data_IF_104671116106
#
_entry.id   IF_104671116106
#
_cell.length_a   1.000
_cell.length_b   1.000
_cell.length_c   1.000
_cell.angle_alpha   90.00
_cell.angle_beta   90.00
_cell.angle_gamma   90.00
#
_symmetry.space_group_name_H-M   'P 1'
#
loop_
_entity.id
_entity.type
_entity.pdbx_description
1 polymer ?
#
# COMPACT_ATOMS: atom_id res chain seq x y z
N UNK A 1 5.99 -6.20 21.50
CA UNK A 1 5.00 -7.87 20.95
C UNK A 1 5.61 -8.73 20.41
N UNK A 2 5.14 -9.38 20.92
CA UNK A 2 5.84 -11.14 20.42
C UNK A 2 5.36 -11.20 18.56
N UNK A 3 6.52 -12.12 17.85
CA UNK A 3 5.93 -12.14 16.90
C UNK A 3 4.79 -13.25 16.62
N UNK A 4 4.68 -14.46 16.91
CA UNK A 4 3.37 -14.93 17.50
C UNK A 4 2.27 -14.13 17.65
N UNK A 5 2.19 -13.09 17.74
CA UNK A 5 1.61 -12.39 18.18
C UNK A 5 1.61 -11.30 17.03
N UNK A 6 1.31 -10.59 16.96
CA UNK A 6 1.75 -10.09 15.09
C UNK A 6 1.15 -11.08 14.39
N UNK A 7 1.79 -12.18 14.46
CA UNK A 7 0.99 -12.91 13.06
C UNK A 7 -0.33 -12.88 13.14
N UNK A 8 -1.14 -13.39 14.21
CA UNK A 8 -2.23 -13.60 14.85
C UNK A 8 -3.10 -11.54 14.45
N UNK A 9 -2.48 -10.84 14.73
CA UNK A 9 -3.10 -9.52 14.58
C UNK A 9 -3.25 -9.35 13.02
N UNK A 10 -1.71 -9.69 12.40
CA UNK A 10 -2.03 -9.85 10.87
C UNK A 10 -3.34 -10.93 9.75
N UNK A 11 -3.32 -12.14 10.76
CA UNK A 11 -4.90 -13.01 10.14
C UNK A 11 -5.91 -12.24 10.49
N UNK A 12 -6.38 -11.51 11.66
CA UNK A 12 -7.57 -10.92 12.20
C UNK A 12 -7.60 -9.87 11.42
N UNK A 13 -6.37 -9.07 10.60
CA UNK A 13 -6.75 -7.95 9.88
C UNK A 13 -6.59 -7.95 8.67
N UNK A 14 -7.45 -9.52 8.30
CA UNK A 14 -7.27 -9.98 6.38
C UNK A 14 -5.84 -10.19 5.22
N UNK A 15 -5.01 -10.69 6.27
CA UNK A 15 -3.84 -11.10 5.27
C UNK A 15 -3.97 -12.47 5.32
N UNK A 16 -3.60 -13.38 4.21
CA UNK A 16 -3.58 -14.34 4.04
C UNK A 16 -2.13 -15.04 4.24
N UNK A 17 -2.28 -16.25 4.50
CA UNK A 17 -0.80 -16.95 4.75
C UNK A 17 0.66 -16.93 3.85
N UNK A 18 -0.01 -16.69 2.66
CA UNK A 18 0.64 -16.66 1.74
C UNK A 18 1.13 -14.87 1.70
N UNK A 19 0.55 -14.07 2.23
CA UNK A 19 1.00 -12.58 2.16
C UNK A 19 2.39 -13.06 3.41
N UNK A 20 1.17 -13.45 4.69
CA UNK A 20 2.58 -13.37 5.48
C UNK A 20 3.83 -14.25 5.46
N UNK A 21 3.59 -15.18 4.86
CA UNK A 21 4.90 -15.89 4.60
C UNK A 21 5.69 -14.94 3.68
N UNK A 22 5.67 -14.19 2.77
CA UNK A 22 6.43 -13.50 2.17
C UNK A 22 7.27 -12.63 2.99
N UNK A 23 6.45 -11.59 3.75
CA UNK A 23 6.81 -11.18 4.90
C UNK A 23 7.64 -11.14 5.41
N UNK A 24 7.75 -12.69 6.21
CA UNK A 24 8.64 -13.53 6.93
C UNK A 24 9.73 -13.80 6.10
N UNK A 25 9.80 -13.97 4.92
CA UNK A 25 10.77 -14.52 3.92
C UNK A 25 11.29 -13.22 3.74
N UNK A 26 10.89 -12.10 3.68
CA UNK A 26 11.73 -10.60 3.62
C UNK A 26 12.43 -10.14 4.99
N UNK A 27 11.63 -10.48 5.85
CA UNK A 27 12.18 -9.81 7.18
C UNK A 27 13.51 -11.12 7.03
N UNK A 28 13.50 -12.09 7.01
CA UNK A 28 14.54 -13.36 7.55
C UNK A 28 15.83 -12.49 6.79
N UNK A 29 15.23 -12.11 4.89
CA UNK A 29 16.29 -11.81 4.18
C UNK A 29 16.76 -10.58 4.27
N UNK A 30 16.32 -9.41 5.15
CA UNK A 30 16.89 -7.89 5.26
C UNK A 30 17.66 -8.28 7.22
N UNK A 31 18.02 -8.85 7.79
CA UNK A 31 17.87 -9.32 9.20
C UNK A 31 17.01 -8.34 9.81
N UNK A 32 15.94 -8.11 9.22
CA UNK A 32 15.20 -7.03 9.97
C UNK A 32 13.74 -7.82 10.58
N UNK A 33 13.35 -7.38 11.80
CA UNK A 33 11.89 -7.59 12.58
C UNK A 33 10.73 -7.41 11.32
N UNK A 34 9.90 -8.65 11.66
CA UNK A 34 8.63 -8.42 10.90
C UNK A 34 7.41 -7.68 10.82
N UNK A 35 7.66 -7.16 12.39
CA UNK A 35 7.10 -5.30 12.33
C UNK A 35 7.98 -4.03 11.49
N UNK A 36 8.95 -4.24 11.52
CA UNK A 36 9.74 -3.34 10.89
C UNK A 36 9.38 -3.41 8.99
N UNK A 37 9.25 -4.72 9.22
CA UNK A 37 8.86 -5.03 7.18
C UNK A 37 7.84 -4.03 7.14
N UNK A 38 6.70 -4.64 7.52
CA UNK A 38 5.42 -4.01 7.38
C UNK A 38 5.39 -2.60 7.73
N UNK A 39 6.07 -1.70 9.06
CA UNK A 39 6.18 -0.75 9.06
C UNK A 39 6.58 0.29 7.74
N UNK A 40 7.72 -0.50 6.92
CA UNK A 40 8.00 0.47 5.97
C UNK A 40 7.43 0.12 5.03
N UNK A 41 6.75 -1.21 4.69
CA UNK A 41 5.81 -1.09 3.43
C UNK A 41 4.69 -0.38 3.90
N UNK A 42 3.86 -0.21 5.35
CA UNK A 42 2.97 0.90 5.53
C UNK A 42 3.36 2.06 5.15
N UNK A 43 4.72 2.83 5.44
CA UNK A 43 5.44 3.73 5.12
C UNK A 43 5.58 4.51 3.44
N UNK A 44 5.71 3.56 3.14
CA UNK A 44 5.79 3.63 1.56
C UNK A 44 4.19 4.02 0.74
N UNK A 45 2.60 3.91 1.24
CA UNK A 45 2.04 3.53 0.90
C UNK A 45 1.06 4.57 0.31
N UNK A 46 1.52 6.36 1.67
CA UNK A 46 1.46 7.30 1.36
C UNK A 46 1.54 8.25 0.26
N UNK A 47 3.22 8.16 0.16
CA UNK A 47 3.83 8.55 -0.79
C UNK A 47 3.29 7.67 -2.40
N UNK A 48 3.03 6.62 -2.07
CA UNK A 48 2.87 5.56 -3.97
C UNK A 48 1.54 6.43 -4.11
N UNK A 49 0.21 7.11 -2.84
CA UNK A 49 -0.85 7.35 -3.22
C UNK A 49 -0.92 8.64 -3.76
N UNK A 50 -0.04 9.59 -3.03
CA UNK A 50 0.26 10.90 -3.72
C UNK A 50 0.54 10.90 -4.88
N UNK A 51 1.82 10.25 -4.90
CA UNK A 51 2.85 9.98 -6.35
C UNK A 51 1.52 9.68 -7.57
N UNK A 52 1.06 8.66 -7.25
CA UNK A 52 0.12 8.14 -8.06
C UNK A 52 -1.03 9.40 -8.87
N UNK A 53 -2.27 9.81 -7.56
CA UNK A 53 -2.71 11.03 -7.40
C UNK A 53 -1.89 12.62 -8.60
N UNK A 54 -0.90 12.57 -7.77
CA UNK A 54 -0.19 13.69 -8.46
C UNK A 54 -0.01 13.35 -10.31
N UNK A 55 0.29 12.44 -10.53
CA UNK A 55 0.52 11.73 -11.95
C UNK A 55 -0.87 11.69 -12.67
N UNK A 56 -2.05 10.99 -11.87
CA UNK A 56 -2.89 10.81 -11.97
C UNK A 56 -3.52 12.57 -13.10
N UNK A 57 -3.38 13.58 -12.21
CA UNK A 57 -3.59 14.99 -12.03
C UNK A 57 -3.11 15.87 -13.29
N UNK A 58 -1.78 15.37 -13.66
CA UNK A 58 -0.86 15.43 -15.17
C UNK A 58 -1.49 14.68 -16.04
N UNK A 59 -2.05 13.73 -15.89
CA UNK A 59 -2.30 12.68 -17.27
C UNK A 59 -3.83 13.40 -17.65
N UNK A 60 -4.43 14.07 -16.88
CA UNK A 60 -5.56 14.69 -17.06
C UNK A 60 -5.52 16.06 -17.88
N UNK A 61 -4.55 16.71 -17.53
CA UNK A 61 -4.22 17.88 -17.68
C UNK A 61 -4.52 18.20 -19.57
N UNK A 62 -3.74 17.03 -20.10
CA UNK A 62 -3.72 17.40 -21.40
C UNK A 62 -4.82 16.24 -22.27
N UNK A 63 -5.74 15.89 -21.65
CA UNK A 63 -6.78 14.86 -21.99
C UNK A 63 -7.66 16.10 -22.04
N UNK A 64 -8.18 16.61 -21.44
CA UNK A 64 -9.05 17.74 -21.20
C UNK A 64 -8.99 19.11 -21.79
N UNK A 65 -7.64 19.49 -22.70
CA UNK A 65 -7.21 20.47 -23.14
C UNK A 65 -8.01 20.73 -24.17
N UNK A 66 -8.95 21.83 -24.89
CA UNK A 66 -9.66 21.69 -25.75
C UNK A 66 -8.97 22.09 -27.33
N UNK A 67 -7.54 22.29 -27.14
CA UNK A 67 -7.01 21.97 -28.44
C UNK A 67 -6.34 20.42 -28.64
N UNK A 68 -6.40 19.61 -27.68
CA UNK A 68 -5.74 18.61 -28.71
C UNK A 68 -6.84 17.82 -29.24
N UNK A 69 -6.50 17.01 -30.02
CA UNK A 69 -7.49 16.18 -31.14
C UNK A 69 -7.59 14.85 -30.08
N UNK A 70 -9.44 14.94 -30.17
CA UNK A 70 -10.26 13.82 -29.10
C UNK A 70 -9.72 12.77 -29.23
N UNK A 71 -9.58 12.09 -30.02
CA UNK A 71 -8.64 10.99 -30.34
C UNK A 71 -7.59 10.33 -29.96
N UNK A 72 -6.62 11.60 -29.87
CA UNK A 72 -4.98 11.24 -29.15
C UNK A 72 -5.48 11.59 -27.91
N UNK A 73 -6.60 12.40 -26.86
CA UNK A 73 -6.78 12.60 -25.96
C UNK A 73 -7.57 10.69 -25.13
N UNK A 74 -8.21 10.46 -26.15
CA UNK A 74 -8.88 9.41 -25.63
C UNK A 74 -8.20 7.81 -25.57
N UNK A 75 -7.34 8.03 -26.33
CA UNK A 75 -6.03 6.91 -26.69
C UNK A 75 -4.81 7.40 -25.42
N UNK A 76 -4.74 8.30 -24.57
CA UNK A 76 -3.80 8.76 -23.59
C UNK A 76 -5.08 8.28 -22.21
N UNK A 77 -6.07 8.85 -22.54
CA UNK A 77 -6.90 8.42 -21.21
C UNK A 77 -7.36 6.74 -21.41
N UNK A 78 -6.85 5.76 -22.26
CA UNK A 78 -7.56 4.30 -22.12
C UNK A 78 -6.08 3.49 -21.82
N UNK A 79 -5.01 4.58 -21.96
CA UNK A 79 -3.56 3.71 -21.18
C UNK A 79 -3.60 3.98 -19.65
N UNK A 80 -3.43 5.34 -19.65
CA UNK A 80 -3.92 5.79 -18.09
C UNK A 80 -4.56 4.78 -17.48
N UNK A 81 -6.11 4.47 -17.71
CA UNK A 81 -6.77 3.85 -17.12
C UNK A 81 -6.33 2.04 -16.89
N UNK A 82 -5.92 2.16 -17.78
CA UNK A 82 -5.44 0.52 -18.31
C UNK A 82 -3.98 0.18 -16.71
N UNK A 83 -3.12 1.96 -17.13
CA UNK A 83 -2.52 1.24 -15.88
C UNK A 83 -2.68 1.40 -14.71
N UNK A 84 -3.79 2.74 -14.25
CA UNK A 84 -4.49 2.12 -12.96
C UNK A 84 -4.82 1.11 -13.02
N UNK A 85 -6.10 0.07 -13.76
CA UNK A 85 -6.36 -1.17 -13.38
C UNK A 85 -5.63 -2.15 -13.26
N UNK A 86 -4.18 -1.78 -14.21
CA UNK A 86 -3.12 -2.79 -13.27
C UNK A 86 -2.75 -2.82 -12.34
N UNK A 87 -2.17 -1.43 -12.02
CA UNK A 87 -1.83 -0.94 -10.50
C UNK A 87 -2.68 -1.42 -9.46
N UNK A 88 -4.16 -1.53 -9.57
CA UNK A 88 -4.96 -1.81 -8.58
C UNK A 88 -5.40 -3.62 -8.62
N UNK A 89 -4.95 -4.18 -9.47
CA UNK A 89 -4.99 -5.50 -9.75
C UNK A 89 -4.07 -6.01 -9.16
N UNK A 90 -3.22 -5.59 -9.68
CA UNK A 90 -1.50 -5.72 -8.99
C UNK A 90 -1.31 -5.99 -7.44
N UNK A 91 -1.84 -6.63 -6.67
CA UNK A 91 -1.72 -7.33 -5.07
C UNK A 91 -1.30 -6.48 -3.84
N UNK A 92 -0.23 -5.18 -4.56
CA UNK A 92 0.64 -4.20 -4.01
C UNK A 92 -0.12 -3.26 -3.51
N UNK A 93 -1.35 -3.02 -4.08
CA UNK A 93 -1.92 -2.11 -3.36
C UNK A 93 -3.04 -2.38 -2.45
N UNK A 94 -3.91 -3.41 -2.71
CA UNK A 94 -4.09 -3.80 -1.42
C UNK A 94 -3.47 -4.83 0.16
N UNK A 95 -2.38 -5.13 -0.57
CA UNK A 95 -1.21 -5.11 0.66
C UNK A 95 -0.40 -4.24 1.07
N UNK A 96 0.06 -3.12 0.62
CA UNK A 96 0.37 -1.80 1.40
C UNK A 96 -0.54 -1.21 2.05
N UNK A 97 -1.95 -1.69 1.71
CA UNK A 97 -3.06 -0.90 2.15
C UNK A 97 -3.25 -1.33 3.31
N UNK A 98 -3.23 -2.98 3.77
CA UNK A 98 -3.32 -3.86 4.51
C UNK A 98 -2.30 -3.62 5.55
N UNK A 99 -0.75 -3.36 5.30
CA UNK A 99 0.32 -3.11 5.79
C UNK A 99 -0.25 -1.75 6.81
N UNK A 100 -0.68 -0.76 5.98
CA UNK A 100 -1.16 0.85 6.59
C UNK A 100 -1.86 0.46 7.93
N UNK A 101 -3.08 -0.05 7.50
CA UNK A 101 -3.87 -0.46 8.80
C UNK A 101 -3.72 -1.26 9.68
N UNK A 102 -2.68 -1.94 9.43
CA UNK A 102 -2.27 -2.70 11.18
C UNK A 102 -1.04 -2.31 11.56
N UNK A 103 -0.71 -1.41 11.08
CA UNK A 103 0.65 -0.26 11.20
C UNK A 103 -0.32 0.76 12.66
N UNK A 104 -1.43 1.16 12.21
CA UNK A 104 -2.58 2.43 12.81
C UNK A 104 -2.72 1.20 13.99
N UNK A 105 -3.41 -0.11 13.84
CA UNK A 105 -3.51 -0.87 14.78
C UNK A 105 -2.56 -1.18 15.82
N UNK A 106 -1.42 -1.35 15.61
CA UNK A 106 -0.02 -1.41 16.39
C UNK A 106 0.07 -0.20 16.99
N UNK A 107 0.28 0.87 16.66
CA UNK A 107 0.40 2.08 17.27
C UNK A 107 -0.99 2.61 18.41
N UNK A 108 -1.96 2.67 18.45
CA UNK A 108 -2.68 2.07 19.24
C UNK A 108 -2.71 1.23 20.48
N UNK A 109 -2.49 0.12 20.32
CA UNK A 109 -1.95 -0.76 20.85
C UNK A 109 -0.85 -0.48 22.06
N UNK A 110 0.14 -0.10 21.32
CA UNK A 110 1.19 0.67 21.86
C UNK A 110 1.06 1.65 22.95
N UNK A 111 0.52 2.70 22.60
CA UNK A 111 -0.22 3.88 23.09
C UNK A 111 -1.37 3.66 24.04
N UNK A 112 -2.34 2.27 24.23
CA UNK A 112 -2.74 1.62 25.19
C UNK A 112 -1.57 1.32 26.50
N UNK A 113 -0.63 0.32 26.16
CA UNK A 113 -0.23 -0.10 27.11
C UNK A 113 0.86 1.51 27.66
N UNK A 114 1.01 2.10 26.85
CA UNK A 114 2.10 3.16 27.78
C UNK A 114 0.96 4.19 28.68
N UNK A 115 -0.56 3.83 28.23
CA UNK A 115 -1.20 4.44 29.20
C UNK A 115 -1.82 3.73 31.16
N UNK A 116 -1.57 2.47 30.49
CA UNK A 116 -1.90 1.49 31.55
C UNK A 116 -1.00 0.98 32.79
N UNK A 117 0.71 1.59 32.30
CA UNK A 117 1.86 1.88 33.26
C UNK A 117 1.78 2.85 34.13
#
# INVERSE_FOLDING_TARGET
MDEEQLIKLMNESGFTKKEIDKLLLTAEKYPATLEWVVREFARHFKPFVITFFILSALCCIPIFSPESDATIGFILFTIYAFIIFVAYKIYAVNYMFKCHRLVNVLKRKYEEAERDE
#
